data_IF_762383917651
#
_entry.id   IF_762383917651
#
_cell.length_a   1.000
_cell.length_b   1.000
_cell.length_c   1.000
_cell.angle_alpha   90.00
_cell.angle_beta   90.00
_cell.angle_gamma   90.00
#
_symmetry.space_group_name_H-M   'P 1'
#
loop_
_entity.id
_entity.type
_entity.pdbx_description
1 polymer ?
#
# COMPACT_ATOMS: atom_id res chain seq x y z
N UNK A 1 18.64 20.70 -29.83
CA UNK A 1 17.09 19.62 -29.54
C UNK A 1 17.72 18.18 -29.07
N UNK A 2 17.82 18.53 -27.65
CA UNK A 2 17.91 16.90 -26.75
C UNK A 2 16.69 15.93 -27.26
N UNK A 3 17.73 14.87 -27.91
CA UNK A 3 17.06 13.31 -28.21
C UNK A 3 15.93 13.31 -26.98
N UNK A 4 14.48 13.10 -27.07
CA UNK A 4 13.50 12.56 -26.56
C UNK A 4 14.04 10.98 -26.07
N UNK A 5 15.07 10.65 -25.29
CA UNK A 5 15.25 9.19 -24.69
C UNK A 5 14.48 8.12 -24.66
N UNK A 6 14.56 7.26 -24.92
CA UNK A 6 13.48 5.97 -24.65
C UNK A 6 13.28 6.04 -22.77
N UNK A 7 14.05 6.55 -22.37
CA UNK A 7 13.45 6.77 -20.86
C UNK A 7 12.05 7.58 -20.47
N UNK A 8 12.22 8.92 -21.18
CA UNK A 8 11.28 9.72 -21.34
C UNK A 8 9.90 8.83 -21.67
N UNK A 9 10.58 8.07 -22.76
CA UNK A 9 8.94 7.18 -23.87
C UNK A 9 8.79 6.19 -22.50
N UNK A 10 9.23 5.93 -21.75
CA UNK A 10 8.93 4.61 -20.89
C UNK A 10 7.96 5.66 -19.75
N UNK A 11 8.33 6.65 -19.11
CA UNK A 11 7.73 7.31 -18.37
C UNK A 11 6.32 8.06 -18.61
N UNK A 12 6.74 8.59 -19.71
CA UNK A 12 5.36 9.15 -20.80
C UNK A 12 4.50 8.18 -21.08
N UNK A 13 5.00 7.00 -21.00
CA UNK A 13 3.68 5.83 -21.33
C UNK A 13 3.06 5.74 -19.78
N UNK A 14 3.44 5.62 -18.92
CA UNK A 14 2.55 5.23 -17.51
C UNK A 14 2.30 6.68 -16.95
N UNK A 15 2.70 7.58 -17.40
CA UNK A 15 1.94 8.67 -16.91
C UNK A 15 0.82 9.06 -17.68
N UNK A 16 0.76 8.39 -18.83
CA UNK A 16 -0.78 8.28 -19.70
C UNK A 16 -1.14 7.78 -19.53
N UNK A 17 -1.06 6.49 -18.77
CA UNK A 17 -2.29 4.77 -18.82
C UNK A 17 -2.18 5.66 -16.93
N UNK A 18 -1.52 6.01 -16.18
CA UNK A 18 -1.58 6.56 -14.82
C UNK A 18 -2.64 7.70 -15.01
N UNK A 19 -2.46 8.57 -16.14
CA UNK A 19 -3.54 9.79 -16.24
C UNK A 19 -5.27 9.21 -16.70
N UNK A 20 -5.00 8.45 -17.11
CA UNK A 20 -5.97 7.31 -17.61
C UNK A 20 -7.43 6.97 -16.76
N UNK A 21 -6.42 6.02 -15.59
CA UNK A 21 -6.81 6.43 -13.71
C UNK A 21 -7.76 7.44 -13.24
N UNK A 22 -6.81 7.93 -13.49
CA UNK A 22 -7.50 9.44 -12.52
C UNK A 22 -8.18 10.32 -13.17
N UNK A 23 -8.32 10.34 -14.42
CA UNK A 23 -9.34 10.90 -14.74
C UNK A 23 -10.60 10.09 -14.56
N UNK A 24 -10.17 8.60 -14.80
CA UNK A 24 -11.57 8.08 -14.30
C UNK A 24 -12.44 7.79 -13.05
N UNK A 25 -11.25 7.94 -12.24
CA UNK A 25 -11.58 8.08 -10.34
C UNK A 25 -12.17 9.40 -10.10
N UNK A 26 -11.38 10.21 -11.07
CA UNK A 26 -12.12 11.83 -11.03
C UNK A 26 -13.80 11.66 -11.44
N UNK A 27 -13.83 11.01 -12.55
CA UNK A 27 -15.46 11.32 -13.03
C UNK A 27 -15.64 10.12 -12.06
N UNK A 28 -15.78 9.19 -10.96
CA UNK A 28 -16.80 8.07 -10.71
C UNK A 28 -16.71 9.47 -9.43
N UNK A 29 -16.40 10.54 -8.99
CA UNK A 29 -16.26 11.23 -7.84
C UNK A 29 -17.20 12.19 -7.99
N UNK A 30 -16.66 12.92 -9.32
CA UNK A 30 -18.06 14.27 -9.88
C UNK A 30 -19.62 13.62 -10.02
N UNK A 31 -19.56 12.27 -10.87
CA UNK A 31 -21.05 12.01 -10.57
C UNK A 31 -21.54 10.73 -9.44
N UNK A 32 -20.78 11.22 -8.43
CA UNK A 32 -21.13 10.83 -7.23
C UNK A 32 -21.55 9.09 -7.50
N UNK A 33 -20.85 8.29 -7.66
CA UNK A 33 -20.61 6.78 -7.53
C UNK A 33 -19.32 6.58 -7.12
N UNK A 34 -18.65 7.19 -6.36
CA UNK A 34 -17.64 6.79 -5.16
C UNK A 34 -17.52 7.95 -4.08
N UNK A 35 -18.09 7.71 -2.77
CA UNK A 35 -17.92 8.22 -1.91
C UNK A 35 -16.28 9.03 -1.41
N UNK A 36 -16.22 10.40 -0.78
CA UNK A 36 -14.81 10.82 -1.03
C UNK A 36 -14.05 10.14 0.64
N UNK A 37 -14.87 9.92 1.57
CA UNK A 37 -14.57 8.93 2.85
C UNK A 37 -14.64 7.53 2.35
N UNK A 38 -14.24 6.52 1.24
CA UNK A 38 -14.11 5.63 0.95
C UNK A 38 -12.81 5.10 0.85
N UNK A 39 -12.87 3.61 0.79
CA UNK A 39 -11.20 3.08 0.20
C UNK A 39 -10.56 3.79 -0.88
N UNK A 40 -11.69 3.93 -1.89
CA UNK A 40 -11.59 4.69 -3.61
C UNK A 40 -10.58 6.28 -3.10
N UNK A 41 -10.62 7.02 -1.89
CA UNK A 41 -9.65 8.32 -1.72
C UNK A 41 -8.11 7.57 -1.26
N UNK A 42 -7.77 6.70 -0.74
CA UNK A 42 -6.37 5.95 -0.71
C UNK A 42 -6.21 5.88 -2.76
N UNK A 43 -6.67 4.82 -2.86
CA UNK A 43 -6.45 4.30 -4.40
C UNK A 43 -6.72 6.09 -5.19
N UNK A 44 -7.05 6.99 -5.20
CA UNK A 44 -6.85 8.31 -5.73
C UNK A 44 -5.53 8.38 -5.19
N UNK A 45 -5.27 9.08 -3.92
CA UNK A 45 -4.32 9.39 -3.35
C UNK A 45 -3.26 8.41 -3.99
N UNK A 46 -3.22 7.65 -3.96
CA UNK A 46 -1.70 6.69 -4.51
C UNK A 46 -1.56 7.12 -6.08
N UNK A 47 -2.70 7.14 -6.47
CA UNK A 47 -2.90 7.33 -8.61
C UNK A 47 -2.09 9.01 -8.59
N UNK A 48 -2.07 9.91 -8.08
CA UNK A 48 -1.82 11.39 -7.58
C UNK A 48 -0.63 11.10 -6.99
N UNK A 49 0.27 10.37 -6.38
CA UNK A 49 1.62 10.12 -5.71
C UNK A 49 2.26 9.30 -7.28
N UNK A 50 1.80 8.58 -7.53
CA UNK A 50 1.91 8.25 -9.21
C UNK A 50 2.50 8.86 -10.33
N UNK A 51 1.37 10.11 -10.62
CA UNK A 51 1.74 10.74 -11.46
C UNK A 51 2.26 11.99 -10.84
N UNK A 52 2.84 12.40 -9.86
CA UNK A 52 3.89 13.18 -9.27
C UNK A 52 5.12 12.62 -9.57
N UNK A 53 5.04 10.98 -9.24
CA UNK A 53 6.69 10.79 -9.37
C UNK A 53 6.96 10.45 -10.69
N UNK A 54 6.05 9.93 -11.51
CA UNK A 54 6.52 9.55 -13.30
C UNK A 54 6.99 11.52 -13.65
N UNK A 55 6.05 12.32 -13.21
CA UNK A 55 6.55 13.69 -13.75
C UNK A 55 8.05 14.25 -13.47
N UNK A 56 8.31 13.67 -11.99
CA UNK A 56 9.88 13.95 -11.62
C UNK A 56 10.70 13.12 -12.82
N UNK A 57 10.21 12.06 -12.77
CA UNK A 57 10.95 10.95 -13.34
C UNK A 57 10.98 11.69 -15.39
N UNK A 58 10.30 12.11 -15.87
CA UNK A 58 10.70 12.58 -16.87
C UNK A 58 11.02 13.82 -16.83
N UNK A 59 10.85 14.77 -15.90
CA UNK A 59 12.01 16.13 -15.31
C UNK A 59 13.57 15.77 -14.74
N UNK A 60 13.65 14.51 -14.18
CA UNK A 60 14.76 14.09 -14.13
C UNK A 60 15.60 13.52 -15.87
N UNK A 61 15.15 12.68 -16.75
CA UNK A 61 15.46 12.34 -18.00
C UNK A 61 15.63 13.46 -18.73
N UNK A 62 15.15 14.58 -18.52
CA UNK A 62 15.06 15.78 -19.41
C UNK A 62 16.82 16.61 -18.79
N UNK A 63 16.32 16.91 -17.70
CA UNK A 63 17.79 18.11 -16.49
C UNK A 63 18.68 16.66 -16.09
N UNK A 64 18.97 15.81 -16.41
CA UNK A 64 19.73 14.60 -15.72
C UNK A 64 20.25 14.81 -14.12
N UNK A 65 21.86 14.82 -14.12
CA UNK A 65 22.03 15.52 -12.97
C UNK A 65 22.08 17.17 -12.82
N UNK A 66 21.86 17.31 -13.45
CA UNK A 66 21.81 19.00 -13.04
C UNK A 66 20.78 19.63 -11.94
N UNK A 67 20.05 18.62 -11.91
CA UNK A 67 18.71 18.57 -10.84
C UNK A 67 18.51 17.28 -9.88
N UNK A 68 19.39 16.89 -9.66
CA UNK A 68 19.33 15.71 -8.20
C UNK A 68 18.50 15.78 -7.45
N UNK A 69 17.16 17.16 -7.23
CA UNK A 69 16.50 17.19 -6.76
C UNK A 69 15.54 16.58 -7.36
N UNK A 70 14.94 16.50 -8.22
CA UNK A 70 13.89 15.39 -9.23
C UNK A 70 14.23 14.12 -9.23
N UNK A 71 15.32 13.76 -9.22
CA UNK A 71 15.74 12.19 -8.87
C UNK A 71 15.39 11.61 -7.95
N UNK A 72 15.63 12.63 -6.29
CA UNK A 72 15.46 12.22 -4.98
C UNK A 72 13.76 12.12 -4.91
N UNK A 73 13.23 13.48 -5.77
CA UNK A 73 11.76 13.04 -5.40
C UNK A 73 11.23 12.11 -6.03
N UNK A 74 11.34 11.56 -7.23
CA UNK A 74 11.15 10.54 -8.26
C UNK A 74 11.16 8.97 -7.10
N UNK A 75 12.27 8.95 -6.29
CA UNK A 75 12.48 7.61 -5.21
C UNK A 75 11.85 7.77 -4.40
N UNK A 76 11.21 9.17 -3.72
CA UNK A 76 10.63 9.48 -2.52
C UNK A 76 8.99 8.81 -3.03
N UNK A 77 8.45 9.52 -4.02
CA UNK A 77 7.39 9.11 -4.63
C UNK A 77 7.33 8.47 -4.82
N UNK A 78 8.15 7.30 -5.55
CA UNK A 78 8.10 6.06 -6.23
C UNK A 78 7.91 5.03 -5.04
N UNK A 79 8.60 5.16 -3.43
CA UNK A 79 8.46 4.46 -2.75
C UNK A 79 6.77 4.46 -1.80
N UNK A 80 6.81 6.02 -1.66
CA UNK A 80 4.95 6.41 -1.33
C UNK A 80 4.22 5.88 -2.07
N UNK A 81 4.30 5.58 -3.64
CA UNK A 81 3.52 4.82 -4.39
C UNK A 81 3.34 3.64 -3.67
N UNK A 82 4.12 2.56 -4.15
CA UNK A 82 4.19 1.39 -3.11
C UNK A 82 3.55 1.30 -2.04
N UNK A 83 3.80 1.99 -0.52
CA UNK A 83 3.15 1.85 0.14
C UNK A 83 1.81 2.15 -0.06
N UNK A 84 1.51 3.55 -0.17
CA UNK A 84 -0.14 3.65 -0.76
C UNK A 84 -0.39 2.31 -0.93
N UNK A 85 -0.04 1.68 -1.86
CA UNK A 85 -0.71 0.67 -3.22
C UNK A 85 -0.75 -0.29 -1.92
N UNK A 86 -0.57 -0.98 -0.86
CA UNK A 86 -0.28 -2.63 -0.17
C UNK A 86 -1.40 -1.97 0.91
N UNK A 87 -1.15 -0.35 1.17
CA UNK A 87 -2.31 -0.05 2.16
C UNK A 87 -3.75 0.06 1.79
N UNK A 88 -3.79 0.91 0.47
CA UNK A 88 -5.10 0.02 -0.58
C UNK A 88 -5.85 -1.36 -0.21
N UNK A 89 -4.84 -2.19 -0.63
CA UNK A 89 -5.17 -3.50 -0.96
C UNK A 89 -5.90 -4.12 0.38
N UNK A 90 -5.05 -3.38 1.74
CA UNK A 90 -5.58 -3.62 3.12
C UNK A 90 -7.04 -3.41 3.41
N UNK A 91 -7.03 -1.88 3.28
CA UNK A 91 -8.48 -1.19 2.89
C UNK A 91 -9.69 -2.15 2.54
N UNK A 92 -9.07 -2.23 0.93
CA UNK A 92 -10.32 -2.92 -0.02
C UNK A 92 -10.63 -4.39 0.54
N UNK A 93 -9.72 -5.24 1.76
CA UNK A 93 -9.77 -6.47 1.92
C UNK A 93 -10.96 -6.18 3.93
N UNK A 94 -10.17 -5.24 4.26
CA UNK A 94 -11.23 -4.60 5.37
C UNK A 94 -12.44 -4.14 4.97
N UNK A 95 -12.67 -3.60 3.54
CA UNK A 95 -14.12 -3.04 3.45
C UNK A 95 -14.75 -4.47 2.68
N UNK A 96 -13.98 -4.89 2.05
CA UNK A 96 -15.06 -6.55 1.85
C UNK A 96 -15.34 -7.15 3.25
N UNK A 97 -14.73 -7.42 3.96
CA UNK A 97 -15.00 -7.73 5.14
C UNK A 97 -16.33 -7.04 6.19
N UNK A 98 -16.39 -5.60 6.12
CA UNK A 98 -17.58 -4.87 6.77
C UNK A 98 -19.02 -4.98 5.84
N UNK A 99 -18.87 -5.33 4.28
CA UNK A 99 -20.20 -5.72 3.93
C UNK A 99 -20.57 -7.48 3.93
N UNK A 100 -19.73 -8.37 3.58
CA UNK A 100 -19.94 -9.19 3.49
C UNK A 100 -20.30 -10.56 4.57
N UNK A 101 -19.01 -9.80 6.09
CA UNK A 101 -19.48 -11.02 6.68
C UNK A 101 -20.47 -10.77 7.92
N UNK A 102 -21.14 -11.99 8.44
CA UNK A 102 -22.67 -11.65 9.17
C UNK A 102 -22.63 -10.84 10.10
N UNK A 103 -21.27 -10.34 10.79
CA UNK A 103 -21.40 -9.14 11.92
C UNK A 103 -21.36 -7.77 11.43
N UNK A 104 -20.46 -7.69 10.20
CA UNK A 104 -20.70 -6.45 9.69
C UNK A 104 -19.14 -5.62 10.21
N UNK A 105 -18.23 -6.76 11.11
CA UNK A 105 -16.77 -6.32 11.47
C UNK A 105 -15.85 -6.86 10.99
N UNK A 106 -14.86 -6.10 10.40
CA UNK A 106 -13.79 -7.06 10.09
C UNK A 106 -12.60 -7.30 11.53
N UNK A 107 -12.08 -8.64 11.57
CA UNK A 107 -11.29 -8.95 12.53
C UNK A 107 -10.31 -8.26 12.13
N UNK A 108 -9.49 -7.65 11.19
CA UNK A 108 -8.46 -6.72 10.57
C UNK A 108 -8.60 -5.50 11.59
N UNK A 109 -9.58 -4.65 11.31
CA UNK A 109 -10.00 -3.63 12.18
C UNK A 109 -11.70 -3.74 12.60
N UNK A 110 -11.77 -4.41 13.85
CA UNK A 110 -12.75 -4.11 14.27
C UNK A 110 -13.38 -2.68 14.85
N UNK A 111 -15.10 -2.58 14.86
CA UNK A 111 -15.48 -1.43 15.09
C UNK A 111 -15.40 -0.98 16.24
N UNK A 112 -15.06 0.47 16.78
CA UNK A 112 -15.28 0.70 17.89
C UNK A 112 -16.35 0.59 18.48
N UNK A 113 -17.19 0.59 19.33
CA UNK A 113 -18.55 0.73 19.67
C UNK A 113 -19.61 -0.23 19.62
N UNK A 114 -19.28 -1.29 20.21
CA UNK A 114 -20.17 -2.75 20.34
C UNK A 114 -20.29 -2.40 22.35
N UNK A 115 -20.13 -1.40 22.46
CA UNK A 115 -20.21 -1.57 24.08
C UNK A 115 -19.70 -0.12 24.77
N UNK A 116 -20.89 1.07 25.66
CA UNK A 116 -20.18 2.04 25.83
C UNK A 116 -19.07 2.18 27.42
N UNK A 117 -19.23 1.32 27.72
CA UNK A 117 -18.33 1.23 29.30
C UNK A 117 -16.89 0.58 29.25
N UNK A 118 -16.88 0.08 28.33
CA UNK A 118 -15.33 -0.48 28.20
C UNK A 118 -14.35 -0.03 26.99
N UNK A 119 -14.91 1.14 26.34
CA UNK A 119 -13.40 1.95 25.44
C UNK A 119 -13.13 2.62 26.50
N UNK A 120 -13.66 3.50 27.45
CA UNK A 120 -13.08 4.80 27.97
C UNK A 120 -11.47 4.35 28.93
N UNK A 121 -11.46 3.54 29.50
CA UNK A 121 -10.91 2.63 30.14
C UNK A 121 -9.33 1.72 29.14
N UNK A 122 -9.91 1.64 28.12
CA UNK A 122 -8.95 0.96 26.94
C UNK A 122 -8.46 2.11 26.43
N UNK A 123 -9.04 3.46 26.19
CA UNK A 123 -8.76 4.55 25.64
C UNK A 123 -7.52 5.40 26.33
N UNK A 124 -7.71 4.78 27.21
CA UNK A 124 -6.66 6.11 28.61
C UNK A 124 -5.45 4.63 28.85
N UNK A 125 -5.86 3.63 28.52
CA UNK A 125 -4.96 2.32 28.73
C UNK A 125 -3.90 2.86 27.48
N UNK A 126 -4.34 2.89 26.22
CA UNK A 126 -3.51 2.83 24.96
C UNK A 126 -2.70 4.18 25.03
N UNK A 127 -3.52 5.44 25.39
CA UNK A 127 -2.35 6.57 25.35
C UNK A 127 -1.22 6.79 26.15
N UNK A 128 -1.97 6.05 27.85
CA UNK A 128 -0.49 5.68 28.19
C UNK A 128 0.23 4.77 27.95
N UNK A 129 0.13 3.51 27.67
CA UNK A 129 0.78 2.77 26.75
C UNK A 129 1.61 3.22 25.79
N UNK A 130 1.25 3.98 24.47
CA UNK A 130 1.69 4.75 23.70
C UNK A 130 2.58 5.75 24.18
N UNK A 131 2.40 6.59 25.49
CA UNK A 131 3.43 7.44 25.79
C UNK A 131 4.50 6.93 26.43
N UNK A 132 4.50 5.81 26.65
CA UNK A 132 5.25 4.79 28.11
C UNK A 132 6.46 4.16 27.01
N UNK A 133 5.47 3.21 25.99
CA UNK A 133 6.19 2.30 25.28
C UNK A 133 6.55 2.76 23.91
N UNK A 134 6.40 4.18 23.43
CA UNK A 134 6.20 4.90 21.84
C UNK A 134 5.05 3.93 21.10
N UNK A 135 5.57 4.15 20.00
CA UNK A 135 5.22 2.94 18.47
C UNK A 135 5.33 1.63 18.61
N UNK A 136 5.91 1.00 19.62
CA UNK A 136 6.14 -0.76 20.12
C UNK A 136 4.48 -0.70 21.11
N UNK A 137 4.30 0.04 21.78
CA UNK A 137 3.11 0.03 22.68
C UNK A 137 1.74 -1.27 21.76
N UNK A 138 1.33 -0.34 20.24
CA UNK A 138 0.80 -0.89 19.30
C UNK A 138 0.60 -2.31 19.01
N UNK A 139 1.93 -2.19 18.88
CA UNK A 139 2.16 -4.27 18.66
C UNK A 139 1.41 -5.08 19.58
N UNK A 140 1.91 -4.72 20.86
CA UNK A 140 1.42 -5.41 21.97
C UNK A 140 -0.50 -5.49 22.41
N UNK A 141 -0.94 -4.42 21.28
CA UNK A 141 -2.61 -4.28 21.15
C UNK A 141 -2.78 -5.22 20.22
N UNK A 142 -2.92 -6.60 20.29
CA UNK A 142 -3.31 -7.80 19.55
C UNK A 142 -5.00 -7.85 18.90
N UNK A 143 -5.78 -6.61 19.51
CA UNK A 143 -6.88 -6.00 19.16
C UNK A 143 -7.23 -5.32 17.96
N UNK A 144 -6.01 -5.01 17.54
CA UNK A 144 -5.76 -3.82 16.18
C UNK A 144 -4.81 -4.20 15.09
N UNK A 145 -4.65 -5.70 14.55
CA UNK A 145 -3.92 -5.87 13.86
C UNK A 145 -3.56 -5.15 12.85
N UNK A 146 -4.22 -4.22 12.18
CA UNK A 146 -4.13 -3.47 11.05
C UNK A 146 -3.37 -1.83 11.72
N UNK A 147 -3.35 -1.38 12.66
CA UNK A 147 -2.44 -0.60 13.31
C UNK A 147 -1.33 -1.23 13.25
N UNK A 148 -0.79 -2.26 13.81
CA UNK A 148 0.16 -3.07 13.55
C UNK A 148 1.02 -3.09 12.42
N UNK A 149 0.39 -3.23 11.29
CA UNK A 149 0.69 -3.04 9.87
C UNK A 149 0.85 -1.85 9.26
N UNK A 150 -0.28 -0.56 9.96
CA UNK A 150 0.34 0.40 9.48
C UNK A 150 1.80 1.19 10.46
N UNK A 151 1.75 0.89 11.66
CA UNK A 151 2.95 1.15 12.27
C UNK A 151 4.22 0.55 11.32
N UNK A 152 4.56 -0.83 11.28
CA UNK A 152 5.46 -1.11 10.44
C UNK A 152 5.64 -0.99 9.21
N UNK A 153 5.12 -1.11 8.03
CA UNK A 153 4.69 -0.11 7.19
C UNK A 153 5.27 1.52 7.02
N UNK A 154 4.80 2.34 8.10
CA UNK A 154 5.47 3.38 8.44
C UNK A 154 7.00 3.56 8.58
N UNK A 155 7.25 2.71 9.57
CA UNK A 155 8.80 2.70 10.05
C UNK A 155 9.52 1.73 8.47
N UNK A 156 9.23 0.96 7.56
CA UNK A 156 9.58 0.47 6.93
C UNK A 156 9.68 1.27 5.95
N UNK A 157 9.22 2.38 5.04
CA UNK A 157 9.00 3.31 4.31
C UNK A 157 9.58 4.71 4.78
N UNK A 158 9.58 4.86 5.52
CA UNK A 158 10.87 5.53 6.26
C UNK A 158 12.14 5.40 6.14
N UNK A 159 12.48 3.68 6.46
CA UNK A 159 13.84 3.26 6.47
C UNK A 159 13.97 3.02 4.88
N UNK A 160 13.48 3.22 3.46
CA UNK A 160 13.22 3.23 2.56
C UNK A 160 13.87 4.69 2.07
N UNK A 161 12.80 5.65 2.81
CA UNK A 161 13.38 7.24 2.20
C UNK A 161 14.71 7.56 2.77
N UNK A 162 15.05 7.74 4.53
CA UNK A 162 16.24 7.61 4.85
C UNK A 162 17.39 6.90 4.07
N UNK A 163 17.42 5.55 3.68
CA UNK A 163 18.30 4.56 2.77
C UNK A 163 18.38 5.26 1.55
N UNK A 164 17.32 6.08 0.64
CA UNK A 164 17.58 6.98 -0.40
C UNK A 164 18.07 8.33 -0.67
N UNK A 165 18.17 8.80 0.53
CA UNK A 165 18.75 10.19 0.84
C UNK A 165 19.56 10.03 1.26
N UNK A 166 20.51 9.43 2.08
CA UNK A 166 21.89 9.17 1.82
C UNK A 166 22.74 8.83 1.04
N UNK A 167 22.13 8.01 -0.09
CA UNK A 167 22.83 8.08 -1.30
C UNK A 167 22.81 9.35 -1.62
N UNK A 168 21.51 10.33 -1.89
CA UNK A 168 21.57 11.80 -2.76
C UNK A 168 22.93 12.78 -2.15
N UNK A 169 23.46 12.82 -0.76
CA UNK A 169 24.44 13.26 -0.17
C UNK A 169 25.63 12.47 0.14
N UNK A 170 26.35 11.21 -1.27
CA UNK A 170 27.18 10.65 -1.03
C UNK A 170 28.13 11.28 -2.45
N UNK A 171 29.15 11.59 -2.08
CA UNK A 171 30.41 12.01 -3.30
C UNK A 171 30.51 10.98 -4.19
N UNK A 172 29.86 10.90 -5.23
CA UNK A 172 30.14 9.89 -6.15
C UNK A 172 31.42 10.35 -7.59
N UNK A 173 32.23 11.12 -6.91
CA UNK A 173 33.44 11.81 -7.94
C UNK A 173 34.50 11.29 -6.93
N UNK A 174 34.32 10.80 -6.02
CA UNK A 174 34.90 10.24 -4.58
C UNK A 174 34.32 8.98 -4.50
N UNK A 175 34.23 8.14 -5.33
CA UNK A 175 33.34 6.43 -4.80
C UNK A 175 34.50 5.70 -4.22
N UNK A 176 35.49 5.49 -3.87
CA UNK A 176 36.54 4.79 -3.37
C UNK A 176 36.67 5.20 -1.91
N UNK A 177 36.23 6.91 -1.76
CA UNK A 177 36.15 6.95 -0.13
C UNK A 177 35.74 6.17 0.84
N UNK A 178 35.95 5.90 2.12
CA UNK A 178 36.08 5.19 3.17
C UNK A 178 34.35 5.99 3.78
N UNK A 179 34.11 7.39 3.28
CA UNK A 179 32.48 7.76 4.28
C UNK A 179 31.81 7.62 3.12
N UNK A 180 32.29 7.85 1.44
CA UNK A 180 31.01 6.98 0.55
C UNK A 180 30.99 5.78 0.64
N UNK A 181 31.65 4.53 0.52
CA UNK A 181 31.19 3.43 1.07
C UNK A 181 30.33 3.04 2.36
N UNK A 182 31.11 4.13 3.39
CA UNK A 182 29.89 3.77 4.66
C UNK A 182 28.12 4.41 4.69
N UNK A 183 28.41 5.11 3.91
CA UNK A 183 27.25 6.10 2.97
C UNK A 183 26.21 5.25 2.49
N UNK A 184 26.73 4.29 1.13
CA UNK A 184 26.18 3.20 0.59
C UNK A 184 26.10 2.01 1.02
N UNK A 185 26.82 1.56 2.00
CA UNK A 185 26.48 0.58 2.74
C UNK A 185 25.27 0.71 4.14
N UNK A 186 24.78 1.92 4.53
CA UNK A 186 24.07 2.08 5.90
C UNK A 186 22.87 2.07 4.77
N UNK A 187 22.61 3.22 3.63
CA UNK A 187 21.66 3.01 2.72
C UNK A 187 21.40 2.24 1.96
N UNK A 188 22.03 1.30 1.54
CA UNK A 188 21.69 0.17 1.12
C UNK A 188 20.84 -1.10 2.12
N UNK A 189 21.59 -1.42 3.52
CA UNK A 189 21.18 -1.93 4.57
C UNK A 189 19.58 -1.48 5.26
N UNK A 190 19.44 -0.12 4.91
CA UNK A 190 18.17 0.77 5.04
C UNK A 190 16.96 -0.25 4.34
N UNK A 191 17.28 0.12 3.10
CA UNK A 191 16.75 0.43 2.22
C UNK A 191 16.02 -1.39 1.72
N UNK A 192 17.27 -2.19 1.98
CA UNK A 192 16.80 -3.61 2.33
C UNK A 192 15.83 -3.95 3.11
N UNK A 193 16.15 -3.60 4.21
CA UNK A 193 15.42 -4.03 5.61
C UNK A 193 13.93 -3.26 5.05
N UNK A 194 13.98 -2.30 5.10
CA UNK A 194 12.22 -1.92 4.81
C UNK A 194 11.43 -2.27 3.71
N UNK A 195 12.29 -2.82 2.28
CA UNK A 195 11.67 -3.78 1.42
C UNK A 195 11.37 -4.90 2.00
N UNK A 196 12.28 -5.08 2.80
CA UNK A 196 11.87 -6.73 3.29
C UNK A 196 10.73 -6.72 4.31
N UNK A 197 10.56 -5.97 5.28
CA UNK A 197 9.12 -5.81 5.85
C UNK A 197 8.05 -5.62 5.29
N UNK A 198 8.38 -4.71 3.76
CA UNK A 198 7.21 -4.85 3.03
C UNK A 198 6.80 -5.69 2.31
N UNK A 199 7.97 -6.72 1.93
CA UNK A 199 7.50 -8.31 1.24
C UNK A 199 7.10 -8.80 2.52
N UNK A 200 7.32 -9.07 3.73
CA UNK A 200 6.82 -9.83 5.00
C UNK A 200 5.23 -9.15 4.98
N UNK A 201 5.10 -7.97 5.10
CA UNK A 201 3.85 -7.75 5.12
C UNK A 201 2.62 -8.18 3.87
N UNK A 202 3.46 -7.89 2.89
CA UNK A 202 2.81 -8.88 1.89
C UNK A 202 2.41 -10.01 1.31
N UNK A 203 3.05 -10.74 1.85
CA UNK A 203 2.90 -12.02 2.24
C UNK A 203 1.97 -12.41 3.08
N UNK A 204 2.16 -11.51 4.58
CA UNK A 204 0.84 -11.35 5.75
C UNK A 204 -0.50 -11.35 4.86
N UNK A 205 -0.66 -10.30 4.10
CA UNK A 205 -1.86 -9.72 3.23
C UNK A 205 -2.39 -11.31 2.30
N UNK A 206 -1.62 -12.04 2.08
CA UNK A 206 -1.89 -13.22 0.55
C UNK A 206 -3.09 -14.23 1.92
N UNK A 207 -2.11 -14.67 2.59
CA UNK A 207 -2.44 -15.61 4.54
C UNK A 207 -3.80 -14.61 4.64
N UNK A 208 -3.79 -13.85 4.57
CA UNK A 208 -5.29 -12.68 4.92
C UNK A 208 -6.04 -12.89 3.89
N UNK A 209 -5.84 -12.83 2.26
CA UNK A 209 -7.17 -12.90 1.67
C UNK A 209 -7.50 -14.37 1.23
N UNK A 210 -6.65 -15.14 1.75
CA UNK A 210 -6.75 -17.13 1.68
C UNK A 210 -7.99 -17.22 2.92
N UNK A 211 -7.10 -16.91 4.16
CA UNK A 211 -8.41 -17.05 5.04
C UNK A 211 -9.84 -16.14 4.83
N UNK A 212 -9.63 -15.66 4.35
CA UNK A 212 -10.94 -14.69 3.88
C UNK A 212 -12.01 -15.80 3.08
N UNK A 213 -11.19 -15.55 1.92
CA UNK A 213 -12.27 -16.81 0.63
C UNK A 213 -12.21 -17.62 0.99
N UNK A 214 -11.40 -18.44 2.37
CA UNK A 214 -11.73 -19.87 3.21
C UNK A 214 -12.80 -19.82 4.19
N UNK A 215 -13.33 -18.91 5.11
CA UNK A 215 -14.12 -18.42 5.73
C UNK A 215 -15.70 -17.71 4.51
N UNK A 216 -15.09 -17.38 3.38
CA UNK A 216 -16.57 -16.50 3.03
C UNK A 216 -16.77 -17.93 2.09
N UNK A 217 -16.21 -18.97 1.65
CA UNK A 217 -16.68 -20.34 1.18
C UNK A 217 -17.52 -21.24 1.93
N UNK A 218 -17.14 -21.12 3.63
CA UNK A 218 -17.31 -22.07 4.31
C UNK A 218 -19.23 -21.38 5.22
N UNK A 219 -19.22 -20.31 4.84
CA UNK A 219 -20.33 -19.57 5.03
C UNK A 219 -21.40 -19.85 4.20
N UNK A 220 -22.83 -20.34 5.36
CA UNK A 220 -24.28 -21.09 4.75
C UNK A 220 -25.02 -19.87 3.86
N UNK A 221 -24.57 -19.07 4.11
CA UNK A 221 -25.42 -18.13 3.52
C UNK A 221 -24.97 -17.56 1.96
N UNK A 222 -24.07 -18.43 1.86
CA UNK A 222 -23.57 -18.14 0.29
C UNK A 222 -23.29 -19.46 -0.61
N UNK A 223 -24.59 -19.94 -1.62
CA UNK A 223 -24.96 -21.46 -2.02
C UNK A 223 -24.17 -21.57 -3.30
N UNK A 224 -22.95 -20.19 -3.67
CA UNK A 224 -22.69 -20.93 -5.11
C UNK A 224 -21.07 -19.84 -4.97
N UNK A 225 -19.63 -20.46 -5.11
CA UNK A 225 -18.62 -19.74 -5.25
C UNK A 225 -17.69 -18.84 -4.63
N UNK A 226 -16.77 -18.46 -4.62
CA UNK A 226 -15.98 -17.38 -3.87
C UNK A 226 -16.34 -15.74 -4.28
N UNK A 227 -16.18 -14.70 -3.63
CA UNK A 227 -16.90 -13.29 -4.44
C UNK A 227 -15.72 -12.92 -5.30
N UNK A 228 -16.16 -12.27 -6.17
CA UNK A 228 -15.40 -12.02 -7.30
C UNK A 228 -14.30 -10.69 -7.29
N UNK A 229 -14.74 -9.91 -6.39
CA UNK A 229 -14.28 -9.09 -5.42
C UNK A 229 -13.13 -9.75 -4.97
N UNK A 230 -13.00 -10.64 -3.78
CA UNK A 230 -12.02 -11.25 -3.56
C UNK A 230 -10.96 -11.94 -4.30
N UNK A 231 -11.12 -12.55 -5.38
CA UNK A 231 -10.77 -13.43 -7.01
C UNK A 231 -9.46 -11.97 -7.32
N UNK A 232 -10.31 -11.01 -7.30
CA UNK A 232 -9.09 -10.12 -8.00
C UNK A 232 -8.34 -8.54 -7.19
N UNK A 233 -8.54 -9.30 -5.79
CA UNK A 233 -8.17 -8.64 -4.74
C UNK A 233 -6.53 -9.92 -4.81
N UNK A 234 -6.98 -11.47 -4.80
CA UNK A 234 -5.92 -12.36 -4.92
C UNK A 234 -5.02 -12.21 -6.19
N UNK A 235 -5.62 -11.49 -7.11
CA UNK A 235 -5.11 -11.02 -8.71
C UNK A 235 -4.38 -10.01 -8.40
N UNK A 236 -4.70 -8.80 -7.59
CA UNK A 236 -3.98 -8.04 -7.43
C UNK A 236 -3.00 -8.15 -6.45
N UNK A 237 -2.57 -9.08 -5.61
CA UNK A 237 -1.71 -9.50 -5.01
C UNK A 237 -0.58 -10.18 -5.70
N UNK A 238 -0.71 -10.86 -6.67
CA UNK A 238 0.40 -11.32 -7.85
C UNK A 238 1.38 -10.05 -8.07
N UNK A 239 0.86 -8.92 -9.00
CA UNK A 239 1.86 -7.99 -9.31
C UNK A 239 2.38 -7.36 -7.97
N UNK A 240 1.59 -6.93 -7.03
CA UNK A 240 2.39 -6.50 -5.56
C UNK A 240 3.41 -7.15 -5.00
N UNK A 241 3.91 -8.70 -5.32
CA UNK A 241 4.31 -9.96 -4.28
C UNK A 241 5.72 -9.96 -5.48
N UNK A 242 5.66 -9.45 -6.94
CA UNK A 242 6.29 -9.70 -7.94
C UNK A 242 7.11 -7.73 -7.31
N UNK A 243 6.43 -6.88 -7.54
CA UNK A 243 7.03 -5.47 -7.01
C UNK A 243 7.97 -5.11 -6.08
N UNK A 244 7.35 -6.56 -4.49
CA UNK A 244 7.68 -6.24 -3.40
C UNK A 244 9.46 -7.14 -3.21
N UNK A 245 9.40 -7.94 -4.02
CA UNK A 245 10.53 -8.96 -4.10
C UNK A 245 11.47 -8.37 -5.41
N UNK A 246 11.52 -7.14 -6.01
CA UNK A 246 12.14 -6.57 -7.29
C UNK A 246 12.39 -5.45 -6.36
N UNK A 247 12.07 -4.46 -5.33
CA UNK A 247 12.24 -3.63 -4.29
C UNK A 247 13.94 -4.48 -3.54
N UNK A 248 13.15 -5.70 -2.76
CA UNK A 248 14.22 -6.66 -1.98
C UNK A 248 15.54 -6.36 -2.84
N UNK A 249 15.45 -7.20 -4.22
CA UNK A 249 16.38 -7.76 -5.45
C UNK A 249 17.58 -5.96 -5.76
N UNK A 250 16.53 -5.36 -6.11
CA UNK A 250 16.98 -4.19 -6.57
C UNK A 250 18.50 -3.37 -5.59
N UNK A 251 17.62 -3.47 -4.11
CA UNK A 251 18.06 -3.46 -2.85
C UNK A 251 19.83 -3.91 -2.44
N UNK A 252 19.61 -5.47 -2.95
CA UNK A 252 20.22 -6.47 -2.44
C UNK A 252 21.69 -6.83 -3.52
N UNK A 253 20.87 -6.40 -4.89
CA UNK A 253 21.84 -6.89 -5.88
C UNK A 253 22.47 -5.17 -6.26
N UNK A 254 23.90 -5.25 -6.61
CA UNK A 254 24.70 -4.24 -7.06
C UNK A 254 24.22 -3.53 -8.15
N UNK A 255 24.58 -4.87 -9.32
CA UNK A 255 24.14 -4.30 -10.78
C UNK A 255 23.10 -3.94 -11.02
N UNK A 256 21.61 -4.26 -10.51
CA UNK A 256 20.29 -3.68 -10.44
C UNK A 256 19.91 -3.09 -9.23
N UNK A 257 21.13 -2.26 -8.53
CA UNK A 257 21.21 -0.88 -7.68
C UNK A 257 21.09 0.46 -8.04
N UNK A 258 20.73 0.91 -7.78
CA UNK A 258 20.60 2.82 -7.87
C UNK A 258 22.30 3.20 -7.95
N UNK A 259 22.76 2.64 -6.68
CA UNK A 259 23.92 2.60 -6.12
C UNK A 259 25.66 2.26 -6.93
N UNK A 260 24.91 1.61 -8.18
CA UNK A 260 25.72 1.22 -9.30
C UNK A 260 25.78 2.14 -10.47
N UNK A 261 27.34 3.04 -10.60
CA UNK A 261 27.19 3.90 -11.62
C UNK A 261 27.28 3.62 -13.33
N UNK A 262 27.25 2.40 -13.04
CA UNK A 262 27.06 2.01 -14.69
C UNK A 262 25.68 1.98 -14.59
N UNK A 263 24.89 2.08 -13.89
CA UNK A 263 23.08 2.33 -14.35
C UNK A 263 23.23 3.27 -14.54
N UNK A 264 24.19 4.53 -14.99
CA UNK A 264 23.70 5.64 -15.31
C UNK A 264 24.54 6.43 -16.47
N UNK A 265 24.29 6.34 -17.38
CA UNK A 265 24.44 7.40 -18.70
C UNK A 265 24.87 8.65 -18.33
N UNK A 266 25.25 8.81 -19.65
CA UNK A 266 25.64 10.68 -19.74
C UNK A 266 24.12 11.60 -19.97
N UNK A 267 23.29 11.26 -19.61
CA UNK A 267 21.46 11.87 -19.44
C UNK A 267 20.91 11.18 -18.96
N UNK A 268 21.29 10.38 -17.75
CA UNK A 268 20.51 9.40 -16.92
C UNK A 268 20.48 8.04 -16.59
N UNK A 269 19.22 7.26 -16.51
CA UNK A 269 19.62 5.46 -16.03
C UNK A 269 19.69 5.18 -17.98
N UNK A 270 20.82 4.19 -17.43
CA UNK A 270 20.68 3.15 -18.91
C UNK A 270 19.40 2.97 -19.05
N UNK A 271 19.29 2.55 -20.59
CA UNK A 271 18.08 1.83 -21.15
C UNK A 271 17.21 0.71 -20.79
N UNK A 272 18.73 -0.47 -20.14
CA UNK A 272 18.11 -1.58 -19.35
C UNK A 272 18.00 -1.19 -18.18
N UNK A 273 18.62 -0.32 -17.46
CA UNK A 273 18.09 -0.12 -16.20
C UNK A 273 16.37 0.12 -16.21
N UNK A 274 16.15 1.27 -16.81
CA UNK A 274 15.04 2.07 -16.64
C UNK A 274 13.86 0.45 -17.34
N UNK A 275 14.36 0.09 -18.49
CA UNK A 275 13.19 -1.34 -18.72
C UNK A 275 13.16 -2.20 -17.56
N UNK A 276 14.07 -2.20 -17.23
CA UNK A 276 13.63 -3.50 -16.10
C UNK A 276 13.06 -2.62 -14.62
N UNK A 277 13.57 -1.38 -14.58
CA UNK A 277 12.85 -0.60 -13.34
C UNK A 277 10.89 -0.24 -13.33
N UNK A 278 11.10 -0.11 -14.81
CA UNK A 278 9.35 0.30 -15.26
C UNK A 278 8.51 -1.31 -15.77
N UNK A 279 9.34 -2.24 -15.25
CA UNK A 279 8.28 -3.86 -16.16
C UNK A 279 8.55 -3.73 -14.48
N UNK A 280 9.60 -4.28 -13.85
CA UNK A 280 9.23 -4.89 -12.45
C UNK A 280 8.74 -3.58 -11.40
N UNK A 281 8.84 -2.94 -11.66
CA UNK A 281 8.29 -2.05 -10.43
C UNK A 281 7.29 -0.79 -10.57
N UNK A 282 6.65 -0.27 -12.09
CA UNK A 282 5.98 0.61 -12.66
C UNK A 282 4.63 -0.07 -12.85
N UNK A 283 4.98 -0.81 -13.48
CA UNK A 283 4.33 -1.65 -14.80
C UNK A 283 3.01 -2.87 -13.86
N UNK A 284 4.23 -3.50 -12.52
CA UNK A 284 3.47 -4.04 -11.38
C UNK A 284 2.33 -3.40 -10.81
N UNK A 285 2.58 -1.99 -10.50
CA UNK A 285 2.44 -1.06 -9.25
C UNK A 285 0.75 -0.85 -9.95
N UNK A 286 1.07 -0.41 -11.60
CA UNK A 286 -0.21 -0.15 -12.31
C UNK A 286 -1.11 -1.43 -12.72
N UNK A 287 -0.73 -2.37 -13.08
CA UNK A 287 -1.72 -3.66 -13.26
C UNK A 287 -1.89 -3.89 -11.57
N UNK A 288 -1.62 -3.71 -10.29
CA UNK A 288 -2.69 -3.87 -9.05
C UNK A 288 -3.41 -2.87 -8.74
N UNK A 289 -2.96 -1.62 -9.41
CA UNK A 289 -4.00 -0.41 -9.01
C UNK A 289 -5.37 -0.79 -10.09
N UNK A 290 -4.95 -1.37 -11.06
CA UNK A 290 -6.22 -1.49 -12.63
C UNK A 290 -7.33 -2.72 -11.87
N UNK A 291 -6.30 -3.56 -11.33
CA UNK A 291 -7.04 -4.87 -10.47
C UNK A 291 -8.11 -4.26 -9.70
N UNK A 292 -7.68 -3.27 -8.87
CA UNK A 292 -8.28 -2.85 -7.33
C UNK A 292 -9.62 -1.82 -8.17
N UNK A 293 -9.38 -1.07 -8.90
CA UNK A 293 -10.19 -0.35 -9.80
C UNK A 293 -11.10 -1.10 -10.30
N UNK A 294 -10.73 -2.50 -10.80
CA UNK A 294 -11.83 -3.25 -11.45
C UNK A 294 -12.89 -3.58 -10.22
N UNK A 295 -12.56 -4.13 -8.77
CA UNK A 295 -13.35 -3.88 -7.58
C UNK A 295 -14.40 -3.30 -7.50
N UNK A 296 -14.53 -2.48 -8.14
CA UNK A 296 -15.60 -1.33 -8.44
C UNK A 296 -16.81 -2.01 -9.04
N UNK A 297 -16.72 -2.76 -10.15
CA UNK A 297 -17.44 -3.41 -10.91
C UNK A 297 -18.14 -4.82 -10.35
N UNK A 298 -17.33 -5.46 -9.37
CA UNK A 298 -17.71 -6.40 -8.63
C UNK A 298 -18.37 -6.21 -7.43
N UNK A 299 -18.14 -5.21 -6.71
CA UNK A 299 -18.37 -4.97 -5.33
C UNK A 299 -20.20 -3.81 -5.64
N UNK A 300 -20.66 -4.11 -6.50
CA UNK A 300 -21.76 -3.09 -6.95
C UNK A 300 -23.10 -4.13 -6.85
N UNK A 301 -22.97 -5.34 -6.45
CA UNK A 301 -24.25 -5.97 -5.92
C UNK A 301 -23.91 -6.50 -3.92
N UNK A 302 -23.34 -5.82 -3.87
CA UNK A 302 -22.73 -5.73 -2.00
C UNK A 302 -23.87 -5.10 -1.11
N UNK A 303 -24.49 -5.53 -0.44
CA UNK A 303 -25.25 -4.75 0.15
C UNK A 303 -25.74 -3.89 0.48
N UNK A 304 -25.57 -3.02 0.78
CA UNK A 304 -25.96 -1.52 1.06
C UNK A 304 -25.44 -1.95 2.83
N UNK A 305 -24.46 -1.00 3.74
CA UNK A 305 -23.92 -0.99 5.49
C UNK A 305 -25.26 -0.79 5.91
N UNK A 306 -26.40 0.12 5.80
CA UNK A 306 -27.31 0.31 6.60
C UNK A 306 -28.33 -0.47 6.57
N UNK A 307 -28.49 -1.62 6.23
CA UNK A 307 -29.20 -2.68 6.00
C UNK A 307 -28.94 -4.09 7.00
N UNK A 308 -27.25 -3.89 7.39
CA UNK A 308 -26.32 -4.76 8.10
C UNK A 308 -27.11 -4.53 9.71
N UNK A 309 -26.75 -3.13 10.24
CA UNK A 309 -26.62 -2.67 10.92
C UNK A 309 -27.96 -2.80 12.23
N UNK A 310 -28.98 -2.83 11.95
CA UNK A 310 -30.27 -3.04 12.52
C UNK A 310 -30.35 -4.14 12.70
N UNK A 311 -30.11 -5.49 12.26
CA UNK A 311 -30.17 -6.78 12.18
C UNK A 311 -29.06 -6.58 13.67
N UNK A 312 -27.95 -6.33 13.67
CA UNK A 312 -27.32 -6.88 14.73
C UNK A 312 -27.83 -6.36 16.03
N UNK A 313 -27.86 -4.81 15.62
CA UNK A 313 -28.83 -4.22 17.22
C UNK A 313 -30.39 -4.92 17.56
N UNK A 314 -30.95 -5.20 17.09
CA UNK A 314 -32.12 -6.43 17.20
C UNK A 314 -31.63 -7.51 17.68
N UNK A 315 -30.84 -8.16 17.21
CA UNK A 315 -30.72 -9.26 17.50
C UNK A 315 -29.73 -9.78 18.76
N UNK A 316 -28.99 -7.89 19.05
CA UNK A 316 -28.29 -8.21 20.26
C UNK A 316 -29.71 -7.78 21.73
N UNK A 317 -30.49 -6.61 20.86
CA UNK A 317 -31.38 -6.46 22.27
C UNK A 317 -32.45 -7.57 22.47
N UNK A 318 -32.95 -8.43 21.34
CA UNK A 318 -33.61 -9.82 22.27
C UNK A 318 -32.72 -10.96 23.32
N UNK A 319 -31.66 -10.69 22.60
CA UNK A 319 -31.07 -12.19 23.01
C UNK A 319 -30.65 -11.20 24.98
N UNK A 320 -30.17 -9.53 24.54
CA UNK A 320 -30.12 -9.19 26.13
C UNK A 320 -31.57 -9.31 27.00
N UNK A 321 -33.21 -9.54 26.41
CA UNK A 321 -34.33 -9.15 26.97
C UNK A 321 -34.40 -11.19 27.23
N UNK A 322 -33.72 -12.24 26.42
CA UNK A 322 -34.06 -13.39 27.12
C UNK A 322 -33.13 -13.50 27.90
N UNK A 323 -32.26 -12.87 28.06
CA UNK A 323 -30.85 -13.11 29.29
C UNK A 323 -31.56 -12.66 30.85
N UNK A 324 -32.47 -11.78 30.32
CA UNK A 324 -33.03 -11.38 31.30
C UNK A 324 -34.48 -11.56 32.53
N UNK A 325 -35.02 -12.67 32.10
CA UNK A 325 -36.06 -13.20 32.45
C UNK A 325 -35.67 -14.53 33.18
N UNK A 326 -34.45 -15.27 33.35
CA UNK A 326 -34.47 -16.38 33.96
C UNK A 326 -33.64 -16.30 35.21
N UNK A 327 -34.08 -15.20 36.08
CA UNK A 327 -33.56 -15.18 37.08
C UNK A 327 -34.89 -14.40 37.85
N UNK A 328 -36.24 -15.03 38.32
CA UNK A 328 -37.14 -14.70 39.13
C UNK A 328 -37.60 -15.77 39.68
#
# INVERSE_FOLDING_TARGET
>A
MSKFNGEAGAGLVFMILYLGVFLWLLFAYATHRIKWRSRWSMLFFHVVVRLASQACAIGFAILGFSNTNMFLAFLILGAEGYFTLVLCTFRFVISWHQHNLPGGVSWLEPRRGAGPILDQRARTRRTLAFLFLGPFALLMYRDNVMAAFHVLLILANTAIIVGGSFLAGADLVQFDSADTQRRLRISRSARTAGQSVFLGCNAALLIIILVTMRNDHRSPVRKSGVHPALMLLLLAWMPLIVRGSFGVIQSADFELSYYNFHNYGPNGFTAHYTLVEYLMGVMTEWLACVLLCCTYFTSKSDPPKSEIMPQVEGESAELQEQGGHGNR
#
